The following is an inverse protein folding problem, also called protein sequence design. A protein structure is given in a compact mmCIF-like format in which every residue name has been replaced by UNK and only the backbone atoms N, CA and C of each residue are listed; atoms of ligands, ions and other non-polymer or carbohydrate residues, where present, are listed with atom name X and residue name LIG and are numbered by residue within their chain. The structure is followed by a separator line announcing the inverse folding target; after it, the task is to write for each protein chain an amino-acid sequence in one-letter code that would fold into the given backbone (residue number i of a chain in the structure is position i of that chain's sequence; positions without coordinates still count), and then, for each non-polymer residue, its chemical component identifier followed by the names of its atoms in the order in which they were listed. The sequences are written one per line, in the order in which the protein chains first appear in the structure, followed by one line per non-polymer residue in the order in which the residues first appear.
data_IF_954996230068
#
_entry.id   IF_954996230068
#
_cell.length_a   1.000
_cell.length_b   1.000
_cell.length_c   1.000
_cell.angle_alpha   90.00
_cell.angle_beta   90.00
_cell.angle_gamma   90.00
#
_symmetry.space_group_name_H-M   'P 1'
#
loop_
_entity.id
_entity.type
_entity.pdbx_description
1 polymer ?
#
# COMPACT_ATOMS: atom_id res chain seq x y z
N UNK A 1 -19.58 14.60 -21.76
CA UNK A 1 -18.74 12.93 -21.29
C UNK A 1 -18.61 12.30 -22.72
N UNK A 2 -17.19 12.12 -22.81
CA UNK A 2 -16.48 11.27 -24.15
C UNK A 2 -17.18 10.27 -24.14
N UNK A 3 -17.24 9.44 -25.76
CA UNK A 3 -17.83 8.51 -25.70
C UNK A 3 -16.52 7.20 -24.91
N UNK A 4 -15.45 7.22 -25.13
CA UNK A 4 -14.29 6.50 -24.32
C UNK A 4 -14.63 6.57 -22.80
N UNK A 5 -14.97 7.75 -22.79
CA UNK A 5 -15.29 7.69 -20.72
C UNK A 5 -16.37 7.16 -20.59
N UNK A 6 -17.55 6.98 -21.28
CA UNK A 6 -18.44 6.84 -21.04
C UNK A 6 -18.54 4.72 -21.14
N UNK A 7 -17.30 4.25 -22.02
CA UNK A 7 -16.95 2.98 -22.25
C UNK A 7 -16.27 2.90 -21.12
N UNK A 8 -15.53 3.23 -20.40
CA UNK A 8 -14.69 3.00 -19.35
C UNK A 8 -15.38 2.75 -18.13
N UNK A 9 -15.88 3.79 -18.14
CA UNK A 9 -17.11 3.93 -16.75
C UNK A 9 -17.78 2.89 -16.81
N UNK A 10 -18.48 2.37 -17.95
CA UNK A 10 -19.32 1.02 -17.94
C UNK A 10 -18.52 -0.53 -17.84
N UNK A 11 -17.41 -0.23 -17.84
CA UNK A 11 -16.02 -1.61 -18.06
C UNK A 11 -15.88 -1.43 -16.63
N UNK A 12 -15.96 -0.99 -15.76
CA UNK A 12 -15.42 -0.60 -14.69
C UNK A 12 -16.79 -1.02 -13.53
N UNK A 13 -17.78 -0.78 -13.91
CA UNK A 13 -18.67 -1.15 -13.25
C UNK A 13 -19.65 -2.27 -13.37
N UNK A 14 -18.92 -2.72 -14.53
CA UNK A 14 -19.55 -4.29 -14.84
C UNK A 14 -18.32 -5.44 -13.47
N UNK A 15 -17.11 -4.77 -12.79
CA UNK A 15 -16.16 -5.28 -12.77
C UNK A 15 -17.07 -6.10 -11.73
N UNK A 16 -16.34 -7.95 -11.34
CA UNK A 16 -17.16 -8.52 -10.38
C UNK A 16 -16.49 -8.24 -9.07
N UNK A 17 -16.96 -6.98 -8.02
CA UNK A 17 -16.64 -6.89 -6.63
C UNK A 17 -16.52 -7.81 -5.74
N UNK A 18 -17.64 -8.76 -5.87
CA UNK A 18 -17.71 -10.13 -5.03
C UNK A 18 -16.37 -10.56 -5.15
N UNK A 19 -15.91 -11.03 -6.21
CA UNK A 19 -14.60 -12.05 -5.86
C UNK A 19 -13.24 -11.44 -5.41
N UNK A 20 -13.66 -10.24 -5.25
CA UNK A 20 -12.36 -9.52 -4.55
C UNK A 20 -12.48 -10.55 -2.69
N UNK A 21 -11.63 -10.41 -2.08
CA UNK A 21 -11.43 -11.34 -0.94
C UNK A 21 -11.18 -10.11 0.22
N UNK A 22 -10.74 -9.13 0.08
CA UNK A 22 -10.82 -8.01 0.79
C UNK A 22 -11.98 -7.19 1.07
N UNK A 23 -12.68 -6.56 1.95
CA UNK A 23 -13.46 -5.32 2.21
C UNK A 23 -12.57 -3.75 1.20
N UNK A 24 -11.53 -4.27 2.01
CA UNK A 24 -10.66 -2.91 1.79
C UNK A 24 -10.27 -2.67 -0.08
N UNK A 25 -10.17 -4.18 -0.60
CA UNK A 25 -10.21 -4.07 -2.15
C UNK A 25 -11.52 -3.69 -3.08
N UNK A 26 -12.27 -4.04 -2.46
CA UNK A 26 -13.62 -3.59 -2.46
C UNK A 26 -13.67 -2.18 -2.76
N UNK A 27 -13.80 -1.47 -1.71
CA UNK A 27 -13.52 -0.16 -1.43
C UNK A 27 -12.38 0.56 -2.06
N UNK A 28 -11.43 -0.11 -2.25
CA UNK A 28 -10.72 0.79 -3.99
C UNK A 28 -10.93 0.51 -4.80
N UNK A 29 -11.75 -0.43 -5.16
CA UNK A 29 -12.65 -0.66 -6.82
C UNK A 29 -13.10 0.43 -6.57
N UNK A 30 -14.35 0.70 -5.50
CA UNK A 30 -15.40 1.77 -5.75
C UNK A 30 -14.97 3.03 -5.72
N UNK A 31 -13.70 3.03 -4.88
CA UNK A 31 -13.16 5.25 -5.17
C UNK A 31 -12.74 5.34 -6.60
N UNK A 32 -12.20 4.27 -7.10
CA UNK A 32 -11.15 3.86 -8.84
C UNK A 32 -12.70 4.18 -9.59
N UNK A 33 -13.64 3.86 -9.50
CA UNK A 33 -15.28 3.63 -10.13
C UNK A 33 -15.04 5.43 -10.04
N UNK A 34 -15.65 5.94 -9.20
CA UNK A 34 -16.17 7.22 -8.65
C UNK A 34 -14.93 8.36 -9.55
N UNK A 35 -13.71 8.07 -9.40
CA UNK A 35 -12.86 8.89 -9.45
C UNK A 35 -13.13 8.82 -10.96
N UNK A 36 -13.07 7.67 -11.42
CA UNK A 36 -12.87 7.88 -13.00
C UNK A 36 -14.29 8.48 -13.47
N UNK A 37 -15.51 7.96 -13.23
CA UNK A 37 -15.96 8.17 -13.56
C UNK A 37 -17.05 10.14 -13.24
N UNK A 38 -16.18 10.94 -12.19
CA UNK A 38 -16.33 11.98 -11.78
C UNK A 38 -15.37 13.21 -12.77
N UNK A 39 -14.19 12.34 -13.20
CA UNK A 39 -12.97 12.70 -13.63
C UNK A 39 -13.51 13.72 -15.29
N UNK A 40 -13.01 14.99 -15.17
CA UNK A 40 -13.07 16.15 -15.86
C UNK A 40 -12.21 15.37 -17.33
N UNK A 41 -10.99 14.82 -17.27
CA UNK A 41 -10.31 14.19 -18.22
C UNK A 41 -9.39 12.91 -17.65
N UNK A 42 -10.07 12.22 -18.64
CA UNK A 42 -10.15 10.35 -18.12
C UNK A 42 -8.53 10.37 -18.28
N UNK A 43 -7.89 10.44 -19.55
CA UNK A 43 -6.52 10.72 -20.26
C UNK A 43 -5.47 11.10 -18.66
N UNK A 44 -5.49 12.57 -18.21
CA UNK A 44 -5.05 12.60 -17.27
C UNK A 44 -5.15 11.73 -15.90
N UNK A 45 -6.38 11.19 -15.64
CA UNK A 45 -6.48 10.37 -14.32
C UNK A 45 -5.97 9.20 -14.46
N UNK A 46 -5.99 8.40 -15.75
CA UNK A 46 -5.08 7.58 -16.21
C UNK A 46 -3.80 7.79 -16.19
N UNK A 47 -3.25 8.47 -16.55
CA UNK A 47 -1.79 8.94 -16.25
C UNK A 47 -1.03 8.91 -14.92
N UNK A 48 -2.47 10.04 -14.21
CA UNK A 48 -2.10 9.77 -12.39
C UNK A 48 -1.73 8.28 -12.28
N UNK A 49 -3.43 7.66 -12.23
CA UNK A 49 -3.54 6.22 -11.77
C UNK A 49 -2.34 4.96 -11.80
N UNK A 50 -1.44 5.43 -13.33
CA UNK A 50 -0.73 4.85 -13.44
C UNK A 50 0.91 5.18 -12.92
N UNK A 51 0.84 6.09 -12.58
CA UNK A 51 2.06 6.73 -11.48
C UNK A 51 1.85 6.12 -10.33
N UNK A 52 0.97 5.40 -9.89
CA UNK A 52 0.32 4.64 -7.94
C UNK A 52 1.08 3.55 -8.42
N UNK A 53 2.04 3.48 -7.32
CA UNK A 53 2.95 1.97 -6.92
C UNK A 53 1.62 0.58 -7.31
N UNK A 54 1.86 -0.46 -7.76
CA UNK A 54 1.23 -1.84 -8.12
C UNK A 54 0.09 -1.52 -9.16
N UNK A 55 -0.30 0.18 -9.52
CA UNK A 55 -1.49 0.08 -10.81
C UNK A 55 -1.26 0.78 -12.08
N UNK A 56 -0.26 0.62 -12.37
CA UNK A 56 0.41 0.36 -13.17
C UNK A 56 0.33 -0.22 -14.64
N UNK A 57 0.08 -1.38 -14.11
CA UNK A 57 -0.41 -2.18 -15.20
C UNK A 57 -2.13 -2.28 -15.59
N UNK A 58 -2.66 -2.17 -14.30
CA UNK A 58 -4.20 -1.01 -14.46
C UNK A 58 -4.58 -0.71 -15.28
N UNK A 59 -3.88 0.59 -15.15
CA UNK A 59 -3.85 1.82 -15.45
C UNK A 59 -3.47 1.96 -17.19
N UNK A 60 -2.19 0.70 -17.40
CA UNK A 60 -2.01 0.20 -18.98
C UNK A 60 -2.92 0.18 -19.65
N UNK A 61 -3.77 -0.75 -18.83
CA UNK A 61 -4.81 -1.97 -19.73
C UNK A 61 -5.89 -1.52 -20.20
N UNK A 62 -6.11 -0.14 -19.07
CA UNK A 62 -7.40 0.80 -19.05
C UNK A 62 -7.40 1.91 -20.52
N UNK A 63 -5.94 2.62 -20.38
CA UNK A 63 -5.47 3.32 -22.03
C UNK A 63 -5.44 2.39 -22.86
N UNK A 64 -5.16 1.18 -23.17
CA UNK A 64 -5.30 0.25 -23.93
C UNK A 64 -6.39 0.10 -24.81
N UNK A 65 -7.37 0.00 -23.59
CA UNK A 65 -8.58 -0.04 -24.21
C UNK A 65 -9.37 1.33 -24.65
N UNK A 66 -9.15 2.30 -24.07
CA UNK A 66 -9.88 3.67 -24.06
C UNK A 66 -8.98 4.13 -25.59
N UNK A 67 -7.62 3.82 -26.15
CA UNK A 67 -7.07 3.90 -27.18
C UNK A 67 -7.61 2.86 -28.24
N UNK A 68 -8.30 1.92 -28.10
CA UNK A 68 -8.65 0.85 -28.83
C UNK A 68 -10.20 1.42 -28.97
N UNK A 69 -11.10 1.98 -27.90
CA UNK A 69 -12.79 2.26 -28.63
C UNK A 69 -12.36 3.70 -28.78
N UNK A 70 -11.36 4.48 -29.23
CA UNK A 70 -11.08 5.51 -29.68
C UNK A 70 -10.96 5.34 -31.43
N UNK A 71 -10.06 4.38 -31.39
CA UNK A 71 -9.61 3.85 -33.06
C UNK A 71 -10.84 2.82 -33.29
N UNK A 72 -11.55 2.53 -32.64
CA UNK A 72 -12.91 1.50 -33.45
C UNK A 72 -14.29 2.43 -33.02
N UNK A 73 -14.56 2.89 -33.77
CA UNK A 73 -16.29 3.49 -33.14
C UNK A 73 -17.21 2.84 -33.02
N UNK A 74 -17.17 1.38 -33.65
CA UNK A 74 -18.73 0.38 -33.65
C UNK A 74 -18.26 -0.02 -31.99
N UNK A 75 -17.07 0.12 -31.58
CA UNK A 75 -17.16 -0.42 -29.77
C UNK A 75 -17.91 0.24 -29.00
N UNK A 76 -19.40 -0.13 -28.74
CA UNK A 76 -20.20 0.20 -27.46
C UNK A 76 -20.48 -0.25 -26.41
N UNK A 77 -20.22 -1.37 -25.96
CA UNK A 77 -19.54 -2.39 -25.08
C UNK A 77 -18.58 -3.33 -24.65
N UNK A 78 -18.11 -3.10 -23.65
CA UNK A 78 -16.55 -4.24 -22.74
C UNK A 78 -17.15 -5.33 -23.30
N UNK A 79 -16.28 -6.54 -23.90
CA UNK A 79 -16.23 -7.87 -24.13
C UNK A 79 -15.73 -7.99 -22.83
N UNK A 80 -16.39 -9.60 -22.03
CA UNK A 80 -16.05 -10.60 -20.98
C UNK A 80 -14.99 -10.62 -21.00
N UNK A 81 -13.76 -10.70 -22.51
CA UNK A 81 -12.27 -10.79 -22.02
C UNK A 81 -11.95 -9.38 -21.46
N UNK A 82 -12.32 -8.54 -21.61
CA UNK A 82 -11.85 -7.25 -21.13
C UNK A 82 -12.12 -6.49 -20.61
N UNK A 83 -13.22 -7.18 -19.64
CA UNK A 83 -13.17 -7.17 -18.28
C UNK A 83 -12.60 -7.67 -17.23
N UNK A 84 -12.78 -9.71 -18.06
CA UNK A 84 -11.67 -10.17 -16.76
C UNK A 84 -9.89 -10.11 -16.91
N UNK A 85 -9.78 -9.42 -18.24
CA UNK A 85 -8.22 -8.84 -18.28
C UNK A 85 -8.02 -8.07 -17.70
N UNK A 86 -8.39 -6.83 -17.43
CA UNK A 86 -8.99 -5.74 -16.16
C UNK A 86 -8.79 -6.00 -15.05
N UNK A 87 -9.50 -7.11 -15.11
CA UNK A 87 -10.02 -7.43 -13.39
C UNK A 87 -9.16 -7.79 -12.75
N UNK A 88 -8.38 -8.97 -13.76
CA UNK A 88 -7.28 -10.16 -13.57
C UNK A 88 -5.90 -8.78 -13.18
N UNK A 89 -5.44 -7.69 -13.86
CA UNK A 89 -4.67 -6.49 -13.37
C UNK A 89 -5.35 -6.22 -12.52
N UNK A 90 -6.50 -6.08 -11.86
CA UNK A 90 -6.68 -4.81 -10.58
C UNK A 90 -6.54 -6.06 -9.62
N UNK A 91 -6.71 -7.33 -9.64
CA UNK A 91 -6.56 -8.22 -8.61
C UNK A 91 -4.79 -8.18 -8.33
N UNK A 92 -4.00 -8.13 -9.28
CA UNK A 92 -2.65 -8.18 -9.44
C UNK A 92 -2.20 -6.60 -8.34
N UNK A 93 -2.76 -5.85 -9.00
CA UNK A 93 -2.27 -4.19 -8.26
C UNK A 93 -2.81 -4.24 -7.12
N UNK A 94 -3.88 -4.99 -6.47
CA UNK A 94 -4.53 -4.81 -4.86
C UNK A 94 -3.76 -5.84 -4.14
N UNK A 95 -2.33 -6.88 -4.94
CA UNK A 95 -2.17 -7.78 -4.17
C UNK A 95 -2.32 -9.36 -3.84
N UNK A 96 -3.96 -9.60 -4.42
CA UNK A 96 -4.69 -10.50 -4.18
C UNK A 96 -4.49 -11.98 -4.94
N UNK A 97 -3.69 -11.77 -6.39
CA UNK A 97 -2.87 -12.30 -7.51
C UNK A 97 -1.43 -12.11 -7.12
N UNK A 98 -0.74 -13.34 -6.90
CA UNK A 98 1.28 -13.16 -6.78
C UNK A 98 1.01 -12.89 -8.57
N UNK A 99 1.92 -11.35 -8.84
CA UNK A 99 2.41 -11.64 -10.17
C UNK A 99 3.35 -12.60 -10.31
N UNK A 100 2.80 -13.57 -11.19
CA UNK A 100 3.45 -14.53 -11.90
C UNK A 100 3.65 -13.91 -13.23
N UNK A 101 5.48 -13.44 -12.38
CA UNK A 101 6.26 -12.90 -13.63
C UNK A 101 6.17 -13.21 -15.32
N UNK A 102 5.96 -12.80 -16.24
CA UNK A 102 5.95 -13.42 -17.43
C UNK A 102 6.53 -11.73 -18.15
N UNK A 103 8.15 -12.75 -18.66
CA UNK A 103 8.49 -12.24 -19.35
C UNK A 103 8.37 -11.81 -20.52
N UNK A 104 8.34 -10.40 -20.59
CA UNK A 104 7.97 -9.55 -22.32
C UNK A 104 8.57 -10.79 -23.77
N UNK A 105 7.72 -10.70 -24.53
CA UNK A 105 7.68 -10.98 -25.84
C UNK A 105 8.01 -11.48 -26.75
N UNK A 106 7.10 -12.65 -27.46
CA UNK A 106 6.64 -12.81 -28.60
C UNK A 106 5.52 -13.32 -29.24
N UNK A 107 5.24 -13.00 -29.91
CA UNK A 107 3.69 -13.19 -30.47
C UNK A 107 3.22 -14.46 -31.09
N UNK A 108 2.41 -14.99 -31.39
CA UNK A 108 1.51 -16.09 -31.76
C UNK A 108 0.03 -16.63 -31.37
N UNK A 109 -0.88 -16.96 -31.28
CA UNK A 109 -2.03 -17.79 -31.79
C UNK A 109 -2.64 -18.74 -30.64
N UNK A 110 -3.92 -19.25 -30.68
CA UNK A 110 -3.92 -20.14 -29.36
C UNK A 110 -3.60 -21.78 -29.78
N UNK A 111 -3.35 -22.75 -28.91
CA UNK A 111 -3.71 -23.65 -29.31
C UNK A 111 -4.07 -24.86 -27.50
N UNK A 112 -5.05 -24.76 -27.56
CA UNK A 112 -5.93 -26.10 -26.47
C UNK A 112 -5.09 -27.44 -26.16
N UNK A 113 -4.97 -27.59 -24.32
CA UNK A 113 -5.14 -28.56 -24.39
C UNK A 113 -5.04 -28.78 -22.70
N UNK A 114 -6.52 -29.43 -22.58
CA UNK A 114 -7.07 -30.23 -21.54
C UNK A 114 -5.84 -30.81 -20.26
N UNK A 115 -6.73 -30.60 -19.15
CA UNK A 115 -6.81 -31.99 -18.41
C UNK A 115 -5.76 -32.57 -17.49
N UNK A 116 -6.69 -33.03 -16.07
CA UNK A 116 -6.14 -33.79 -15.06
C UNK A 116 -4.99 -32.99 -13.87
N UNK A 117 -5.65 -33.31 -12.50
CA UNK A 117 -6.23 -34.38 -12.09
C UNK A 117 -6.53 -33.83 -10.49
N UNK A 118 -7.89 -34.47 -10.00
CA UNK A 118 -8.47 -34.39 -8.59
C UNK A 118 -8.11 -35.20 -7.84
N UNK A 119 -6.96 -34.53 -6.77
CA UNK A 119 -7.46 -35.93 -5.49
C UNK A 119 -7.21 -34.90 -3.92
N UNK A 120 -8.37 -35.60 -3.77
CA UNK A 120 -8.56 -35.88 -2.27
C UNK A 120 -7.76 -36.37 -1.49
N UNK A 121 -7.00 -36.23 -0.30
CA UNK A 121 -6.52 -36.67 0.62
C UNK A 121 -6.48 -35.72 2.40
N UNK A 122 -7.45 -36.45 2.85
CA UNK A 122 -7.81 -35.62 4.42
C UNK A 122 -6.23 -36.78 4.96
N UNK A 123 -5.84 -35.92 6.51
CA UNK A 123 -6.14 -37.10 7.31
C UNK A 123 -6.86 -36.63 8.90
N UNK A 124 -7.75 -36.74 9.29
CA UNK A 124 -7.43 -36.99 10.64
C UNK A 124 -6.55 -36.30 11.83
N UNK A 125 -7.28 -35.63 12.45
CA UNK A 125 -7.16 -35.07 13.66
C UNK A 125 -7.74 -35.13 14.55
N UNK A 126 -8.46 -36.31 15.76
CA UNK A 126 -8.96 -36.45 16.74
C UNK A 126 -8.37 -35.95 18.35
N UNK A 127 -9.09 -35.24 18.99
CA UNK A 127 -8.64 -35.25 20.58
C UNK A 127 -8.12 -33.95 20.98
N UNK A 128 -8.74 -33.52 21.53
CA UNK A 128 -8.29 -33.27 23.17
C UNK A 128 -8.45 -33.30 23.91
N UNK A 129 -7.20 -33.22 25.31
CA UNK A 129 -8.09 -32.36 26.45
C UNK A 129 -6.75 -31.92 27.09
N UNK A 130 -7.58 -30.74 27.93
CA UNK A 130 -7.10 -29.49 28.52
C UNK A 130 -6.13 -29.57 30.03
N UNK A 131 -5.17 -29.68 30.30
CA UNK A 131 -4.90 -28.35 31.67
C UNK A 131 -3.62 -27.34 31.43
N UNK A 132 -3.83 -26.13 32.07
CA UNK A 132 -2.99 -25.20 32.66
C UNK A 132 -1.98 -25.51 33.74
N UNK A 133 -1.09 -24.75 34.16
CA UNK A 133 -0.01 -23.45 33.57
C UNK A 133 0.98 -24.06 34.89
N UNK A 134 1.94 -22.51 34.62
CA UNK A 134 3.22 -22.42 34.76
C UNK A 134 4.22 -23.02 34.58
N UNK A 135 5.03 -22.47 34.51
CA UNK A 135 6.84 -23.03 34.65
C UNK A 135 7.20 -21.10 34.49
N UNK A 136 8.68 -21.03 35.20
CA UNK A 136 9.63 -19.49 35.54
C UNK A 136 11.06 -20.29 35.13
N UNK A 137 11.84 -19.47 34.90
CA UNK A 137 13.09 -19.39 34.71
C UNK A 137 14.01 -20.36 33.47
N UNK A 138 14.76 -19.60 32.76
CA UNK A 138 15.91 -19.12 32.59
C UNK A 138 16.57 -18.06 31.75
N UNK A 139 17.46 -17.60 31.49
CA UNK A 139 17.55 -16.94 30.34
C UNK A 139 19.18 -18.03 29.91
N UNK A 140 19.14 -18.38 28.55
CA UNK A 140 20.18 -18.62 27.47
C UNK A 140 20.00 -18.12 26.51
N UNK A 141 21.17 -17.90 26.01
CA UNK A 141 21.69 -16.36 25.43
C UNK A 141 20.93 -16.32 23.72
N UNK A 142 19.86 -15.81 23.54
CA UNK A 142 19.48 -15.78 22.07
C UNK A 142 19.90 -15.08 21.40
N UNK A 143 20.62 -15.41 20.07
CA UNK A 143 21.14 -14.85 19.08
C UNK A 143 20.94 -13.68 18.72
N UNK A 144 21.52 -12.78 18.30
CA UNK A 144 21.39 -11.37 18.11
C UNK A 144 21.11 -10.78 16.45
N UNK A 145 19.84 -11.58 16.23
CA UNK A 145 19.07 -11.22 15.10
C UNK A 145 17.74 -10.75 15.04
N UNK A 146 17.16 -10.53 16.35
CA UNK A 146 15.42 -10.06 15.67
C UNK A 146 15.33 -8.96 16.28
N UNK A 147 16.45 -7.91 16.65
CA UNK A 147 15.93 -6.82 17.69
C UNK A 147 15.39 -5.56 16.77
N UNK A 148 16.30 -5.68 15.31
CA UNK A 148 15.88 -4.26 14.72
C UNK A 148 14.34 -4.48 14.32
N UNK A 149 14.23 -5.54 13.27
CA UNK A 149 12.87 -5.77 12.43
C UNK A 149 11.40 -5.84 13.34
N UNK A 150 11.67 -6.00 14.37
CA UNK A 150 10.47 -6.25 15.84
C UNK A 150 9.97 -4.63 16.33
N UNK A 151 11.18 -3.96 16.44
CA UNK A 151 11.29 -2.92 16.56
C UNK A 151 10.74 -1.97 15.24
N UNK A 152 11.23 -1.74 14.19
CA UNK A 152 10.57 -1.41 12.76
C UNK A 152 9.29 -1.40 13.04
N UNK A 153 8.96 -2.22 12.79
CA UNK A 153 7.27 -3.19 12.72
C UNK A 153 6.32 -2.41 14.08
N UNK A 154 6.97 -2.21 15.35
CA UNK A 154 6.65 -1.68 15.72
C UNK A 154 6.47 0.04 16.24
N UNK A 155 7.19 0.61 15.33
CA UNK A 155 7.63 1.97 14.78
C UNK A 155 6.35 1.86 14.35
N UNK A 156 6.13 1.41 13.15
CA UNK A 156 4.90 1.33 11.90
C UNK A 156 4.02 1.93 12.45
N UNK A 157 3.28 0.68 13.45
CA UNK A 157 1.88 0.75 14.34
C UNK A 157 1.79 1.83 14.90
N UNK A 158 3.17 2.54 15.66
CA UNK A 158 3.16 3.70 16.40
C UNK A 158 2.52 4.75 15.58
N UNK A 159 3.67 4.67 14.40
CA UNK A 159 3.04 6.41 13.89
C UNK A 159 1.83 5.63 12.78
N UNK A 160 1.22 4.70 12.73
CA UNK A 160 -0.35 4.64 11.88
C UNK A 160 -1.07 5.02 13.30
N UNK A 161 -1.57 4.66 14.52
CA UNK A 161 -2.01 5.18 15.63
C UNK A 161 -2.16 6.23 15.82
N UNK A 162 -0.60 7.14 15.90
CA UNK A 162 -0.60 9.03 15.93
C UNK A 162 -1.58 9.25 14.57
N UNK A 163 -1.23 8.70 13.39
CA UNK A 163 -1.98 9.48 12.46
C UNK A 163 -3.16 9.54 12.75
N UNK A 164 -3.38 8.12 13.13
CA UNK A 164 -5.46 7.97 13.06
C UNK A 164 -5.95 8.94 14.50
N UNK A 165 -5.03 8.74 14.96
CA UNK A 165 -5.51 10.28 16.69
C UNK A 165 -5.49 11.39 16.27
N UNK A 166 -4.18 11.68 15.37
CA UNK A 166 -4.44 12.87 14.83
C UNK A 166 -5.63 13.61 13.65
N UNK A 167 -5.96 12.46 12.87
CA UNK A 167 -7.28 12.61 12.05
C UNK A 167 -8.92 12.78 12.78
N UNK A 168 -8.58 11.74 13.83
CA UNK A 168 -9.69 11.79 14.56
C UNK A 168 -10.40 12.66 16.23
N UNK A 169 -8.28 13.82 15.71
CA UNK A 169 -8.84 15.18 16.75
C UNK A 169 -8.83 14.44 18.39
N UNK A 170 -8.31 13.25 18.77
CA UNK A 170 -8.48 12.86 19.26
C UNK A 170 -7.23 12.95 20.51
N UNK A 171 -7.77 13.41 21.65
CA UNK A 171 -6.89 13.88 23.36
C UNK A 171 -5.12 12.77 23.02
N UNK A 172 -5.34 11.87 22.63
CA UNK A 172 -4.24 10.73 22.85
C UNK A 172 -3.19 10.91 21.46
N UNK A 173 -3.34 11.94 20.78
CA UNK A 173 -2.55 12.49 19.68
C UNK A 173 -1.16 13.00 20.78
N UNK A 174 -1.44 13.86 21.71
CA UNK A 174 0.01 14.20 22.18
C UNK A 174 0.68 13.27 23.16
N UNK A 175 0.12 12.20 23.45
CA UNK A 175 1.22 10.96 23.89
C UNK A 175 1.41 10.19 23.06
N UNK A 176 0.70 9.70 22.23
CA UNK A 176 1.16 9.44 20.39
C UNK A 176 2.23 9.65 20.29
N UNK A 177 2.40 10.86 19.74
CA UNK A 177 3.59 11.90 19.60
C UNK A 177 4.89 12.18 20.35
N UNK A 178 4.81 11.83 21.83
CA UNK A 178 5.94 12.09 22.44
C UNK A 178 6.20 10.22 22.69
N UNK A 179 5.80 9.29 22.60
CA UNK A 179 5.87 7.89 22.20
C UNK A 179 6.86 7.86 20.68
N UNK A 180 6.36 8.49 19.74
CA UNK A 180 7.04 8.22 18.61
C UNK A 180 8.35 9.07 18.33
N UNK A 181 8.55 10.46 19.51
CA UNK A 181 9.75 11.27 20.03
C UNK A 181 10.42 10.33 20.66
N UNK A 182 10.21 9.64 21.70
CA UNK A 182 11.42 8.99 22.45
C UNK A 182 11.93 7.35 21.26
N UNK A 183 10.91 6.83 20.59
CA UNK A 183 11.31 5.92 19.47
C UNK A 183 12.25 6.49 18.60
N UNK A 184 12.22 7.85 18.17
CA UNK A 184 13.03 8.05 17.36
C UNK A 184 14.60 8.83 17.75
N UNK A 185 14.35 8.82 19.33
CA UNK A 185 15.94 9.46 19.81
C UNK A 185 16.71 7.66 20.50
N UNK A 186 15.65 6.79 20.79
CA UNK A 186 16.43 5.33 20.59
C UNK A 186 16.88 4.61 19.29
N UNK A 187 16.05 4.98 18.29
CA UNK A 187 16.89 4.40 16.73
C UNK A 187 18.37 5.40 16.77
N UNK A 188 18.30 6.73 16.64
CA UNK A 188 19.32 7.69 16.33
C UNK A 188 20.38 7.49 17.20
N UNK A 189 20.15 6.95 18.68
CA UNK A 189 21.42 6.80 19.37
C UNK A 189 22.06 5.35 19.36
N UNK A 190 21.12 4.27 18.59
CA UNK A 190 21.54 3.04 18.19
C UNK A 190 22.69 2.66 17.22
N UNK A 191 23.84 2.10 17.96
CA UNK A 191 24.89 1.62 16.62
C UNK A 191 24.13 1.07 15.19
N UNK A 192 23.60 -0.20 15.95
CA UNK A 192 23.31 -0.94 14.71
C UNK A 192 21.98 -0.84 13.91
N UNK A 193 21.82 0.36 13.71
CA UNK A 193 20.53 0.68 12.94
C UNK A 193 21.17 1.06 11.25
N UNK A 194 20.51 0.98 10.26
CA UNK A 194 20.78 1.72 9.20
C UNK A 194 20.92 2.84 9.50
N UNK A 195 21.70 3.80 8.48
CA UNK A 195 22.17 5.21 8.40
C UNK A 195 20.82 6.13 7.73
N UNK A 196 20.15 5.15 7.24
CA UNK A 196 18.92 5.91 6.25
C UNK A 196 17.76 5.83 7.07
N UNK A 197 17.71 5.06 7.98
CA UNK A 197 16.59 4.93 9.30
C UNK A 197 17.00 5.89 10.06
N UNK A 198 18.13 6.11 10.66
CA UNK A 198 18.27 7.46 11.29
C UNK A 198 17.89 8.30 10.92
N UNK A 199 18.45 8.98 9.53
CA UNK A 199 18.63 10.18 9.01
C UNK A 199 16.84 9.85 8.92
N UNK A 200 15.93 9.60 8.61
CA UNK A 200 14.74 9.70 8.81
C UNK A 200 13.67 9.94 10.06
N UNK A 201 14.33 8.74 11.23
CA UNK A 201 13.59 9.53 12.37
C UNK A 201 14.20 10.67 12.81
N UNK A 202 15.46 11.66 12.42
CA UNK A 202 15.41 12.43 12.76
C UNK A 202 15.15 13.69 12.57
N UNK A 203 14.83 13.55 11.27
CA UNK A 203 13.54 14.59 10.72
C UNK A 203 12.66 14.34 10.92
N UNK A 204 11.98 13.32 10.83
CA UNK A 204 10.77 13.24 11.84
C UNK A 204 10.99 13.54 12.93
N UNK A 205 11.58 13.60 13.60
CA UNK A 205 11.76 14.00 15.50
C UNK A 205 11.92 15.70 15.46
N UNK A 206 12.24 16.51 14.09
CA UNK A 206 12.51 17.41 14.16
C UNK A 206 10.82 18.24 13.87
N UNK A 207 10.35 16.92 13.10
CA UNK A 207 8.69 17.56 12.42
C UNK A 207 7.94 17.55 14.04
N UNK A 208 8.17 16.47 14.42
CA UNK A 208 7.06 16.35 15.93
C UNK A 208 7.69 17.26 16.89
N UNK A 209 8.70 17.72 16.52
CA UNK A 209 9.30 18.61 17.61
C UNK A 209 8.71 20.46 17.57
N UNK A 210 8.67 20.71 15.80
CA UNK A 210 8.27 21.99 15.12
C UNK A 210 6.77 21.94 14.95
N UNK A 211 6.02 21.02 14.75
CA UNK A 211 4.24 20.80 15.18
C UNK A 211 3.87 21.22 16.38
N UNK A 212 4.61 20.51 18.07
CA UNK A 212 4.25 20.20 18.87
C UNK A 212 4.47 21.91 19.60
N UNK A 213 5.94 22.78 19.17
CA UNK A 213 6.10 23.84 19.69
C UNK A 213 4.97 25.26 18.79
N UNK A 214 4.29 25.08 17.84
CA UNK A 214 3.78 25.93 17.36
C UNK A 214 2.57 25.59 16.95
N UNK A 215 1.99 24.33 18.08
CA UNK A 215 0.48 23.96 18.54
C UNK A 215 -0.03 23.83 16.91
N UNK A 216 0.51 23.08 15.96
CA UNK A 216 -0.21 22.53 14.67
C UNK A 216 -0.45 21.21 14.49
N UNK A 217 -1.21 20.57 15.58
CA UNK A 217 -1.27 19.24 15.68
C UNK A 217 -2.86 19.22 14.39
N UNK A 218 -3.57 19.86 15.10
CA UNK A 218 -4.89 19.85 13.92
C UNK A 218 -4.69 21.08 12.78
N UNK A 219 -3.72 20.96 11.92
CA UNK A 219 -3.26 21.83 10.87
C UNK A 219 -3.02 20.54 9.76
N UNK A 220 -3.85 20.62 8.91
CA UNK A 220 -4.31 19.60 7.54
C UNK A 220 -2.97 19.49 6.65
N UNK A 221 -1.96 20.57 6.99
CA UNK A 221 -0.57 20.00 6.36
C UNK A 221 0.20 19.01 7.16
N UNK A 222 -0.12 18.73 8.33
CA UNK A 222 0.45 18.29 9.20
C UNK A 222 -0.14 16.69 8.93
N UNK A 223 -1.40 16.43 8.78
CA UNK A 223 -2.15 14.97 8.28
C UNK A 223 -1.40 15.14 7.00
N UNK A 224 -1.52 16.21 6.04
CA UNK A 224 -1.09 15.24 5.01
C UNK A 224 0.36 15.08 4.61
N UNK A 225 1.63 15.67 5.58
CA UNK A 225 2.79 15.32 5.48
C UNK A 225 3.00 13.59 6.59
N UNK A 226 2.23 13.77 7.39
CA UNK A 226 2.10 12.52 8.13
C UNK A 226 1.97 11.17 7.13
N UNK A 227 0.43 11.32 6.12
CA UNK A 227 -0.13 10.36 5.60
C UNK A 227 1.25 10.38 4.12
N UNK A 228 2.01 11.13 4.05
CA UNK A 228 2.81 11.00 2.43
C UNK A 228 4.16 10.39 3.25
N UNK A 229 4.75 10.04 4.12
CA UNK A 229 5.85 9.85 4.95
C UNK A 229 5.44 7.99 5.30
N UNK A 230 4.01 8.06 5.82
CA UNK A 230 3.72 6.79 5.84
C UNK A 230 3.40 5.42 5.27
N UNK A 231 3.10 5.91 4.21
CA UNK A 231 3.24 4.95 2.89
C UNK A 231 4.62 4.87 2.36
N UNK A 232 6.18 5.35 2.37
CA UNK A 232 7.51 5.18 2.14
C UNK A 232 7.69 4.47 3.45
N UNK A 233 8.21 4.76 4.64
CA UNK A 233 8.22 4.18 5.70
C UNK A 233 7.30 2.48 5.81
N UNK A 234 6.25 2.10 5.64
CA UNK A 234 5.55 0.87 5.96
C UNK A 234 6.09 -0.19 4.72
N UNK A 235 6.39 0.94 3.53
CA UNK A 235 7.27 -0.38 2.15
C UNK A 235 8.32 -0.29 2.62
N UNK A 236 9.37 0.48 3.42
CA UNK A 236 10.82 -0.07 3.99
C UNK A 236 10.72 -0.91 4.85
N UNK A 237 9.79 -0.97 6.04
CA UNK A 237 9.73 -1.89 7.09
C UNK A 237 9.24 -3.57 6.32
N UNK A 238 8.52 -3.30 5.65
CA UNK A 238 8.03 -4.55 4.89
C UNK A 238 8.76 -5.27 3.45
N UNK A 239 9.46 -4.59 2.96
CA UNK A 239 10.55 -4.72 2.19
C UNK A 239 11.93 -5.42 2.98
N UNK A 240 12.81 -6.53 1.89
CA UNK A 240 13.74 -7.08 1.97
C UNK A 240 14.97 -6.08 2.45
N UNK A 241 16.11 -6.61 3.19
CA UNK A 241 16.87 -5.73 3.12
C UNK A 241 17.82 -5.36 1.88
N UNK A 242 17.88 -6.25 0.97
CA UNK A 242 18.19 -5.63 -0.39
C UNK A 242 17.36 -4.80 -0.66
N UNK A 243 16.39 -4.53 -0.98
CA UNK A 243 15.10 -3.71 -1.86
C UNK A 243 14.84 -2.63 -0.65
N UNK A 244 15.34 -2.26 0.00
CA UNK A 244 14.94 -1.23 1.02
C UNK A 244 15.46 0.34 0.87
N UNK A 245 16.78 0.20 0.04
CA UNK A 245 17.78 1.62 -0.15
C UNK A 245 16.93 1.99 -1.29
N UNK A 246 16.90 3.48 -0.53
CA UNK A 246 16.74 4.60 -1.20
C UNK A 246 14.31 4.48 -1.02
N UNK A 247 14.02 3.81 -0.31
CA UNK A 247 12.65 3.24 0.16
C UNK A 247 12.07 4.53 0.77
N UNK A 248 13.36 5.44 1.90
CA UNK A 248 12.76 6.00 2.58
C UNK A 248 13.53 7.79 2.28
N UNK A 249 14.02 7.88 0.86
CA UNK A 249 14.32 8.90 0.22
C UNK A 249 13.50 10.01 0.48
N UNK A 250 12.08 9.73 -0.79
CA UNK A 250 10.90 10.53 -0.35
C UNK A 250 10.26 11.06 0.67
N UNK A 251 10.37 10.46 1.74
CA UNK A 251 9.77 10.62 3.09
C UNK A 251 10.96 11.39 3.57
N UNK A 252 12.09 11.16 3.46
CA UNK A 252 12.98 12.40 4.01
C UNK A 252 13.35 13.76 3.54
N UNK A 253 12.85 13.66 2.12
CA UNK A 253 12.70 14.79 1.64
C UNK A 253 11.56 15.47 1.96
N UNK A 254 10.25 14.92 1.88
CA UNK A 254 9.12 15.71 2.64
C UNK A 254 9.58 16.46 4.11
N UNK A 255 10.16 15.49 5.34
CA UNK A 255 10.74 15.38 6.33
C UNK A 255 11.47 16.91 6.15
N UNK A 256 12.19 16.77 5.52
CA UNK A 256 13.45 18.09 4.98
C UNK A 256 12.66 19.35 5.07
N UNK A 257 12.25 19.27 3.96
CA UNK A 257 11.06 20.71 3.80
C UNK A 257 9.79 21.08 4.06
N UNK A 258 10.12 20.84 4.92
CA UNK A 258 8.38 20.50 6.10
C UNK A 258 8.11 22.22 6.23
N UNK A 259 9.24 22.60 6.98
CA UNK A 259 8.98 23.88 6.97
C UNK A 259 8.71 25.20 5.89
N UNK A 260 8.93 25.26 4.43
CA UNK A 260 8.63 25.68 3.57
C UNK A 260 6.91 25.69 3.37
N UNK A 261 6.38 24.67 3.95
CA UNK A 261 5.00 24.13 4.02
C UNK A 261 4.35 25.21 4.63
N UNK A 262 4.93 25.16 5.78
CA UNK A 262 3.84 26.06 6.96
C UNK A 262 4.59 27.62 7.13
N UNK A 263 5.86 28.30 6.44
CA UNK A 263 6.09 29.59 6.14
C UNK A 263 5.71 29.99 5.02
#
# INVERSE_FOLDING_TARGET
MDRVHRYISVLLERLPKWELKSYENQTILDRLRDRISTAKNLKSELELLYKVNNFSEFALGLMWIAEKVEKDPTLEESSIAEESFIFKKFKQAVGEIAEEGESTLAGGFPSDSLALDEKVQTPDVLLEPAWNPSEKLTPSPVANVGVGKDQERHFAGLLDKFIEAVQAGSDDSTQLMANLQKECEIVILSENISEEYKSFCSMLNDFLSYIKENQYLDDVRVINILSNIQDPFSQWVFSDREDRASLLEPAVTILRDFRFMFE
#
